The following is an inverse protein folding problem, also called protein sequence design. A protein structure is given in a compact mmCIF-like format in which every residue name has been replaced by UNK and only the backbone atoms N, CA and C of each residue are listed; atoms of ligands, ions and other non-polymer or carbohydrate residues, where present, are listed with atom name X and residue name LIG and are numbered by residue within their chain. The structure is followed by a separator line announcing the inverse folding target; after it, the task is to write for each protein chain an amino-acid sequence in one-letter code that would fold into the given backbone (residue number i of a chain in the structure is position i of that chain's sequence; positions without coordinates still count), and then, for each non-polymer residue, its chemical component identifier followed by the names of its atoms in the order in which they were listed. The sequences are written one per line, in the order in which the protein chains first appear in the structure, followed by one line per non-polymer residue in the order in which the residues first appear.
data_IF_102483740141
#
_entry.id   IF_102483740141
#
_cell.length_a   1.000
_cell.length_b   1.000
_cell.length_c   1.000
_cell.angle_alpha   90.00
_cell.angle_beta   90.00
_cell.angle_gamma   90.00
#
_symmetry.space_group_name_H-M   'P 1'
#
loop_
_entity.id
_entity.type
_entity.pdbx_description
1 polymer ?
#
# COMPACT_ATOMS: atom_id res chain seq x y z
N UNK A 1 -11.59 -58.32 -30.87
CA UNK A 1 -10.45 -57.79 -31.15
C UNK A 1 -11.36 -56.22 -30.50
N UNK A 2 -11.16 -55.85 -29.76
CA UNK A 2 -11.79 -54.35 -29.46
C UNK A 2 -10.58 -53.69 -28.49
N UNK A 3 -11.11 -52.81 -30.10
CA UNK A 3 -10.18 -51.33 -29.85
C UNK A 3 -10.34 -50.39 -28.99
N UNK A 4 -9.64 -49.89 -28.18
CA UNK A 4 -9.36 -49.26 -26.93
C UNK A 4 -8.77 -47.55 -27.53
N UNK A 5 -10.01 -46.67 -27.74
CA UNK A 5 -9.94 -44.97 -28.09
C UNK A 5 -8.99 -44.58 -27.06
N UNK A 6 -8.20 -44.36 -26.41
CA UNK A 6 -7.53 -43.81 -25.26
C UNK A 6 -7.54 -42.11 -25.98
N UNK A 7 -8.78 -41.29 -25.30
CA UNK A 7 -8.95 -40.11 -25.43
C UNK A 7 -8.19 -39.32 -24.71
N UNK A 8 -6.85 -38.49 -25.16
CA UNK A 8 -6.02 -37.43 -24.20
C UNK A 8 -6.86 -36.44 -24.30
N UNK A 9 -7.22 -36.27 -23.06
CA UNK A 9 -7.57 -34.93 -23.09
C UNK A 9 -6.57 -33.51 -22.08
N UNK A 10 -6.30 -33.09 -23.54
CA UNK A 10 -4.98 -32.07 -23.30
C UNK A 10 -5.57 -30.94 -22.43
N UNK A 11 -5.93 -31.02 -20.70
CA UNK A 11 -6.20 -29.47 -20.52
C UNK A 11 -5.13 -28.06 -20.42
N UNK A 12 -6.02 -27.41 -21.63
CA UNK A 12 -4.89 -26.24 -22.12
C UNK A 12 -4.56 -25.29 -20.53
N UNK A 13 -4.30 -25.29 -19.94
CA UNK A 13 -3.96 -24.21 -18.57
C UNK A 13 -3.38 -22.83 -19.32
N UNK A 14 -4.61 -21.78 -19.29
CA UNK A 14 -4.81 -20.87 -19.78
C UNK A 14 -3.75 -19.67 -19.07
N UNK A 15 -2.68 -19.52 -18.54
CA UNK A 15 -2.08 -18.84 -18.10
C UNK A 15 -2.56 -17.34 -18.18
N UNK A 16 -3.51 -16.82 -17.21
CA UNK A 16 -3.82 -15.34 -17.01
C UNK A 16 -2.61 -14.83 -16.40
N UNK A 17 -2.10 -13.66 -17.48
CA UNK A 17 -1.49 -12.50 -17.70
C UNK A 17 -2.56 -11.78 -16.39
N UNK A 18 -1.71 -11.69 -14.99
CA UNK A 18 -2.55 -10.89 -13.90
C UNK A 18 -2.12 -9.65 -14.56
N UNK A 19 -2.43 -8.43 -15.09
CA UNK A 19 -2.07 -7.02 -15.51
C UNK A 19 -1.66 -6.27 -13.83
N UNK A 20 -0.43 -5.90 -13.44
CA UNK A 20 -0.43 -4.87 -12.83
C UNK A 20 -0.97 -4.04 -12.30
N UNK A 21 -1.80 -3.83 -11.52
CA UNK A 21 -2.67 -2.59 -10.67
C UNK A 21 -1.93 -1.42 -10.12
N UNK A 22 -0.90 -0.76 -11.02
CA UNK A 22 -0.56 0.61 -10.53
C UNK A 22 -1.59 1.16 -10.24
N UNK A 23 -0.78 2.13 -9.06
CA UNK A 23 -1.38 2.60 -8.23
C UNK A 23 -1.23 4.08 -7.95
N UNK A 24 -1.89 5.31 -8.60
CA UNK A 24 -1.85 7.00 -7.92
C UNK A 24 -2.26 7.66 -7.04
N UNK A 25 -1.07 8.17 -6.05
CA UNK A 25 -1.64 8.41 -4.66
C UNK A 25 -1.00 10.15 -4.78
N UNK A 26 -2.43 11.29 -4.58
CA UNK A 26 -1.61 12.51 -4.14
C UNK A 26 -1.41 12.72 -3.11
N UNK A 27 -0.46 13.60 -3.31
CA UNK A 27 0.09 14.45 -2.11
C UNK A 27 -0.36 15.79 -2.12
N UNK A 28 -1.03 15.92 -0.92
CA UNK A 28 -2.18 17.34 -1.15
C UNK A 28 -2.25 17.90 0.31
N UNK A 29 -2.43 19.21 0.29
CA UNK A 29 -2.39 20.37 1.20
C UNK A 29 -4.28 20.50 1.59
N UNK A 30 -4.70 20.04 1.19
CA UNK A 30 -6.24 19.99 1.25
C UNK A 30 -6.96 19.21 0.01
N UNK A 31 -8.07 18.56 0.72
CA UNK A 31 -8.91 17.57 -0.23
C UNK A 31 -10.25 17.57 0.32
N UNK A 32 -11.09 17.86 -0.27
CA UNK A 32 -12.73 18.01 0.66
C UNK A 32 -12.77 19.38 1.96
N UNK A 33 -12.68 18.49 3.04
CA UNK A 33 -12.75 19.29 4.03
C UNK A 33 -11.29 18.72 4.43
N UNK A 34 -10.66 17.64 4.89
CA UNK A 34 -9.35 17.29 5.08
C UNK A 34 -8.34 18.33 4.54
N UNK A 35 -7.20 18.40 5.69
CA UNK A 35 -5.73 18.77 5.48
C UNK A 35 -5.10 17.83 5.36
N UNK A 36 -3.94 18.34 4.53
CA UNK A 36 -2.39 17.76 4.65
C UNK A 36 -2.76 16.20 4.72
N UNK A 37 -3.30 15.35 3.28
CA UNK A 37 -3.99 14.42 2.98
C UNK A 37 -2.96 13.85 1.97
N UNK A 38 -3.20 12.38 2.02
CA UNK A 38 -3.58 11.63 0.84
C UNK A 38 -4.47 11.85 0.37
N UNK A 39 -4.68 11.74 -1.32
CA UNK A 39 -5.65 11.14 -1.68
C UNK A 39 -6.31 10.16 -1.71
N UNK A 40 -5.71 8.67 -1.66
CA UNK A 40 -6.21 7.52 -1.29
C UNK A 40 -5.42 7.05 0.52
N UNK A 41 -6.18 7.04 1.36
CA UNK A 41 -5.54 6.19 2.51
C UNK A 41 -5.34 5.08 2.45
N UNK A 42 -6.04 3.93 2.14
CA UNK A 42 -5.93 3.04 1.48
C UNK A 42 -6.17 2.48 0.30
N UNK A 43 -4.84 1.95 -0.29
CA UNK A 43 -5.05 0.94 -1.38
C UNK A 43 -4.40 -0.30 -1.15
N UNK A 44 -5.04 -1.32 -1.99
CA UNK A 44 -5.04 -2.65 -1.98
C UNK A 44 -4.63 -3.37 -3.32
N UNK A 45 -3.29 -3.87 -3.69
CA UNK A 45 -2.68 -4.24 -4.62
C UNK A 45 -2.15 -5.56 -4.75
N UNK A 46 -1.22 -5.96 -5.69
CA UNK A 46 -1.43 -7.02 -5.92
C UNK A 46 0.34 -7.33 -5.86
N UNK A 47 1.19 -8.40 -5.37
CA UNK A 47 2.66 -8.38 -5.50
C UNK A 47 3.40 -8.30 -6.83
N UNK A 48 4.09 -7.09 -6.79
CA UNK A 48 4.56 -7.00 -8.25
C UNK A 48 4.36 -5.93 -8.45
N UNK A 49 3.34 -4.98 -8.05
CA UNK A 49 2.03 -3.92 -8.17
C UNK A 49 3.38 -2.59 -8.00
N UNK A 50 2.99 -1.52 -8.32
CA UNK A 50 3.80 -0.46 -8.21
C UNK A 50 2.76 0.68 -7.36
N UNK A 51 3.15 1.72 -6.72
CA UNK A 51 2.10 2.66 -6.31
C UNK A 51 3.38 4.14 -6.13
N UNK A 52 2.72 4.75 -7.52
CA UNK A 52 2.86 6.57 -7.39
C UNK A 52 2.60 7.37 -6.76
N UNK A 53 3.51 8.10 -5.82
CA UNK A 53 3.04 9.21 -4.95
C UNK A 53 3.36 10.23 -5.98
N UNK A 54 2.20 11.08 -6.14
CA UNK A 54 2.31 12.47 -7.04
C UNK A 54 2.01 13.73 -6.18
N UNK A 55 3.47 14.76 -5.87
CA UNK A 55 3.23 15.85 -4.94
C UNK A 55 2.95 16.76 -6.07
N UNK A 56 1.57 17.18 -5.92
CA UNK A 56 0.37 17.52 -6.10
C UNK A 56 0.60 19.46 -6.05
N UNK A 57 0.81 19.12 -4.12
CA UNK A 57 1.42 20.18 -3.22
C UNK A 57 2.94 20.33 -2.30
N UNK A 58 3.31 21.36 -2.18
CA UNK A 58 4.58 21.48 -1.89
C UNK A 58 4.31 21.02 0.03
N UNK A 59 5.51 20.44 0.52
CA UNK A 59 5.77 20.03 1.39
C UNK A 59 5.72 18.66 2.03
N UNK A 60 5.25 17.91 1.10
CA UNK A 60 5.16 16.19 1.48
C UNK A 60 5.92 15.44 0.71
N UNK A 61 6.31 13.93 1.27
CA UNK A 61 6.97 13.16 1.12
C UNK A 61 6.15 11.74 1.38
N UNK A 62 6.64 10.51 1.62
CA UNK A 62 6.30 9.39 2.00
C UNK A 62 7.71 8.52 2.77
N UNK A 63 7.02 8.24 3.72
CA UNK A 63 7.88 7.68 4.64
C UNK A 63 7.19 6.70 5.27
N UNK A 64 8.10 4.97 5.53
CA UNK A 64 7.61 3.66 5.84
C UNK A 64 7.84 3.89 6.93
N UNK A 65 6.76 3.61 8.29
CA UNK A 65 6.65 3.72 9.48
C UNK A 65 7.65 2.22 10.07
N UNK A 66 8.36 2.94 10.91
CA UNK A 66 8.96 2.27 11.36
C UNK A 66 7.97 0.91 12.15
N UNK A 67 8.34 -0.32 12.10
CA UNK A 67 7.74 -1.63 12.51
C UNK A 67 6.35 -1.59 12.09
N UNK A 68 6.11 -0.43 10.70
CA UNK A 68 4.99 -0.61 10.17
C UNK A 68 4.81 -1.57 8.72
N UNK A 69 5.58 -2.27 8.40
CA UNK A 69 6.09 -2.98 7.07
C UNK A 69 6.14 -4.57 7.72
N UNK A 70 6.26 -5.11 6.43
CA UNK A 70 6.70 -6.57 6.22
C UNK A 70 7.78 -6.66 6.91
N UNK A 71 8.05 -7.78 7.30
CA UNK A 71 9.94 -8.56 7.79
C UNK A 71 10.32 -8.57 6.63
N UNK A 72 11.47 -8.19 6.31
CA UNK A 72 12.47 -8.04 5.41
C UNK A 72 12.32 -6.76 4.27
N UNK A 73 11.66 -5.42 4.48
CA UNK A 73 11.08 -4.62 3.50
C UNK A 73 12.36 -3.35 4.76
N UNK A 74 13.10 -3.17 3.81
CA UNK A 74 14.30 -2.00 4.03
C UNK A 74 13.16 -0.89 4.36
N UNK A 75 13.83 0.42 4.74
CA UNK A 75 13.50 1.71 5.32
C UNK A 75 13.58 2.52 3.76
N UNK A 76 12.07 3.27 3.68
CA UNK A 76 12.19 3.99 2.62
C UNK A 76 11.27 5.37 3.15
N UNK A 77 12.21 6.57 2.74
CA UNK A 77 12.15 7.37 2.59
C UNK A 77 12.32 8.29 1.59
N UNK A 78 10.95 9.13 0.80
CA UNK A 78 11.17 10.10 -0.35
C UNK A 78 11.85 11.58 -0.24
N UNK A 79 12.52 12.15 -1.01
CA UNK A 79 12.33 13.48 -0.76
C UNK A 79 11.11 13.98 -0.60
N UNK A 80 11.21 15.69 -0.29
CA UNK A 80 9.99 16.32 -0.18
C UNK A 80 10.11 16.80 -1.61
N UNK A 81 8.79 17.14 -1.93
CA UNK A 81 8.64 17.77 -2.79
C UNK A 81 8.12 17.23 -4.07
N UNK A 82 8.63 15.66 -4.02
CA UNK A 82 9.15 15.08 -5.07
C UNK A 82 8.06 13.92 -5.35
N UNK A 83 7.88 13.67 -7.16
CA UNK A 83 7.08 12.25 -7.09
C UNK A 83 8.02 11.50 -7.06
N UNK A 84 7.53 10.00 -6.17
CA UNK A 84 8.20 9.03 -5.65
C UNK A 84 7.17 7.52 -6.39
N UNK A 85 7.62 6.15 -5.99
CA UNK A 85 7.18 5.52 -6.61
C UNK A 85 7.93 4.23 -5.26
N UNK A 86 7.22 3.23 -5.40
CA UNK A 86 7.76 1.87 -4.88
C UNK A 86 7.03 1.12 -5.34
N UNK A 87 7.66 -0.20 -5.66
CA UNK A 87 7.51 -1.61 -6.46
C UNK A 87 7.60 -2.41 -5.29
N UNK A 88 5.77 -3.57 -4.68
CA UNK A 88 6.07 -3.87 -3.90
C UNK A 88 5.51 -5.19 -3.85
N UNK A 89 7.03 -6.03 -3.32
CA UNK A 89 7.34 -7.28 -3.68
C UNK A 89 7.16 -8.46 -2.37
N UNK A 90 6.93 -7.57 -1.41
CA UNK A 90 7.08 -8.41 -0.04
C UNK A 90 5.38 -8.41 0.28
N UNK A 91 4.33 -9.64 0.61
CA UNK A 91 2.97 -9.06 0.88
C UNK A 91 2.91 -8.64 2.54
N UNK A 92 1.94 -8.09 2.85
CA UNK A 92 1.65 -7.44 4.07
C UNK A 92 1.03 -6.33 4.17
N UNK A 93 1.04 -5.45 4.93
CA UNK A 93 0.71 -4.35 5.15
C UNK A 93 1.31 -3.30 5.52
N UNK A 94 1.73 -2.00 4.63
CA UNK A 94 2.57 -1.36 4.64
C UNK A 94 2.00 0.27 5.09
N UNK A 95 2.51 0.45 6.19
CA UNK A 95 2.43 1.78 7.20
C UNK A 95 3.10 2.77 6.79
N UNK A 96 2.59 3.97 6.25
CA UNK A 96 3.57 5.42 5.93
C UNK A 96 3.00 6.62 6.05
N UNK A 97 3.51 7.42 6.34
CA UNK A 97 3.22 8.83 7.20
C UNK A 97 3.94 10.40 5.80
N UNK A 98 3.23 11.13 6.24
CA UNK A 98 4.35 12.10 5.61
C UNK A 98 5.15 12.66 6.50
N UNK A 99 6.56 13.00 6.57
CA UNK A 99 7.64 13.34 7.83
C UNK A 99 6.90 14.47 8.34
N UNK A 100 6.66 15.46 7.89
CA UNK A 100 6.64 16.82 8.46
C UNK A 100 5.02 17.03 8.94
N UNK A 101 4.33 16.25 8.49
CA UNK A 101 2.87 16.25 8.98
C UNK A 101 2.23 14.69 9.33
N UNK A 102 3.10 13.90 10.08
CA UNK A 102 2.74 12.62 10.76
C UNK A 102 2.13 13.06 12.17
N UNK A 103 1.98 13.85 12.56
CA UNK A 103 1.02 14.83 14.01
C UNK A 103 -0.24 15.13 13.39
N UNK A 104 -0.82 15.46 11.80
CA UNK A 104 -1.79 15.86 11.41
C UNK A 104 -2.58 15.52 10.67
N UNK A 105 -2.41 14.18 10.86
CA UNK A 105 -3.56 12.84 9.91
C UNK A 105 -2.95 12.67 8.71
N UNK A 106 -1.80 12.63 8.37
CA UNK A 106 -1.45 12.35 6.92
C UNK A 106 -0.43 10.85 6.80
N UNK A 107 -1.19 9.97 6.78
CA UNK A 107 -0.70 8.75 6.65
C UNK A 107 -1.33 7.90 5.28
N UNK A 108 -1.02 6.52 5.66
CA UNK A 108 -1.82 5.79 4.85
C UNK A 108 -1.16 4.40 4.44
N UNK A 109 -1.95 3.39 4.60
CA UNK A 109 -1.68 2.04 4.29
C UNK A 109 -2.12 1.23 2.69
N UNK A 110 -0.98 0.52 2.59
CA UNK A 110 -0.73 -0.67 1.40
C UNK A 110 -0.59 -1.38 1.39
N UNK A 111 -1.97 -2.23 1.10
CA UNK A 111 -1.45 -3.67 1.39
C UNK A 111 -1.81 -4.32 0.28
N UNK A 112 -0.92 -5.37 0.58
CA UNK A 112 -0.08 -6.09 -0.45
C UNK A 112 -0.51 -7.80 -0.72
N UNK A 113 -1.21 -8.25 -1.76
CA UNK A 113 -1.36 -9.78 -1.95
C UNK A 113 -2.77 -9.83 -1.17
N UNK A 114 -3.13 -8.87 -0.23
CA UNK A 114 -4.53 -9.28 0.41
C UNK A 114 -3.65 -10.19 1.33
N UNK A 115 -2.33 -9.63 1.83
CA UNK A 115 -1.80 -10.41 2.88
C UNK A 115 -1.69 -9.23 4.57
N UNK A 116 -2.78 -9.59 5.15
CA UNK A 116 -2.60 -9.19 7.03
C UNK A 116 -1.89 -9.84 8.31
N UNK A 117 -1.04 -10.38 7.87
CA UNK A 117 -0.48 -11.44 8.73
C UNK A 117 1.01 -10.31 9.57
N UNK A 118 1.08 -8.76 9.01
CA UNK A 118 1.31 -8.49 10.31
C UNK A 118 0.79 -7.05 10.94
N UNK A 119 -1.34 -7.42 10.69
CA UNK A 119 -2.07 -6.40 11.58
C UNK A 119 -1.30 -6.18 13.27
N UNK A 120 -0.79 -7.05 13.81
CA UNK A 120 -0.67 -6.76 14.75
C UNK A 120 0.73 -5.70 15.23
N UNK A 121 1.04 -5.81 14.78
CA UNK A 121 2.44 -4.96 14.43
C UNK A 121 1.79 -3.58 13.77
N UNK A 122 1.21 -3.60 12.80
CA UNK A 122 0.45 -1.62 12.81
C UNK A 122 -0.38 -1.41 13.72
N UNK A 123 -1.18 -1.85 14.24
CA UNK A 123 -2.03 -1.80 15.75
C UNK A 123 -0.70 -1.26 17.06
N UNK A 124 0.16 -1.92 16.76
CA UNK A 124 1.25 -1.44 17.68
C UNK A 124 1.90 -0.05 17.79
N UNK A 125 1.31 0.44 16.43
CA UNK A 125 2.79 1.88 15.84
C UNK A 125 2.36 2.84 16.83
N UNK A 126 2.77 3.74 17.43
CA UNK A 126 2.46 4.66 18.42
C UNK A 126 2.26 6.03 17.30
N UNK A 127 1.19 6.34 16.86
CA UNK A 127 0.80 7.79 15.84
C UNK A 127 0.53 8.62 16.68
N UNK A 128 0.70 9.57 16.13
CA UNK A 128 0.74 10.84 16.70
C UNK A 128 -0.52 12.11 16.37
N UNK A 129 -0.72 12.70 17.23
CA UNK A 129 -1.39 13.52 17.19
C UNK A 129 -2.92 13.01 16.43
N UNK A 130 -3.63 13.88 15.83
CA UNK A 130 -4.64 13.46 15.20
C UNK A 130 -4.41 12.23 14.24
N UNK A 131 -3.30 11.77 13.98
CA UNK A 131 -2.95 10.70 12.97
C UNK A 131 -3.18 9.08 13.92
N UNK A 132 -3.58 9.66 15.16
CA UNK A 132 -3.72 8.37 16.39
C UNK A 132 -5.38 7.53 15.66
N UNK A 133 -6.33 8.41 16.22
CA UNK A 133 -7.70 8.61 15.75
C UNK A 133 -7.69 8.26 13.94
N UNK A 134 -7.19 8.44 13.20
CA UNK A 134 -7.35 8.02 11.61
C UNK A 134 -6.63 6.91 11.40
N UNK A 135 -5.73 6.35 12.09
CA UNK A 135 -4.83 5.34 12.16
C UNK A 135 -5.89 3.90 12.80
N UNK A 136 -6.19 4.43 13.67
CA UNK A 136 -7.90 3.61 14.55
C UNK A 136 -8.88 2.99 13.63
N UNK A 137 -9.18 4.11 12.79
CA UNK A 137 -10.36 4.67 11.99
C UNK A 137 -10.44 3.69 10.85
N UNK A 138 -8.70 3.56 10.13
CA UNK A 138 -8.51 3.19 9.04
C UNK A 138 -8.06 1.20 9.51
N UNK A 139 -7.56 0.99 10.60
CA UNK A 139 -7.32 -0.29 10.82
C UNK A 139 -8.23 -1.49 10.95
N UNK A 140 -9.26 -0.66 11.74
CA UNK A 140 -10.58 -1.48 11.72
C UNK A 140 -11.54 -1.10 10.85
N UNK A 141 -11.38 -0.99 9.16
CA UNK A 141 -11.85 -0.90 8.01
C UNK A 141 -10.71 -1.83 7.13
N UNK A 142 -9.71 -2.34 8.03
CA UNK A 142 -9.05 -3.45 7.22
C UNK A 142 -9.63 -5.06 7.02
#
# INVERSE_FOLDING_TARGET
MKKILIIILSTFFLSQSVLAADQTIDMLNKLGKEHMVYSKKIVKIDIGDTVFWKAKTRGHNVEFIKGGVPKGVEKFRSPLNKDTEYKFEIPGIYAYWCTPHKGMGMIGFVIVGNDKSNLDDIKKIKYLGKSKKIAEELINSL
#
